data_IF_950927338474
#
_entry.id   IF_950927338474
#
_cell.length_a   1.000
_cell.length_b   1.000
_cell.length_c   1.000
_cell.angle_alpha   90.00
_cell.angle_beta   90.00
_cell.angle_gamma   90.00
#
_symmetry.space_group_name_H-M   'P 1'
#
loop_
_entity.id
_entity.type
_entity.pdbx_description
1 polymer ?
#
# COMPACT_ATOMS: atom_id res chain seq x y z
N UNK A 1 -8.18 -2.93 -7.12
CA UNK A 1 -8.43 -4.30 -7.36
C UNK A 1 -7.90 -5.07 -6.24
N UNK A 2 -8.70 -5.74 -4.90
CA UNK A 2 -8.26 -6.74 -4.91
C UNK A 2 -7.46 -8.43 -5.51
N UNK A 3 -6.51 -7.97 -6.11
CA UNK A 3 -6.67 -9.60 -7.09
C UNK A 3 -6.15 -10.50 -6.14
N UNK A 4 -6.89 -11.52 -6.10
CA UNK A 4 -6.57 -12.72 -5.00
C UNK A 4 -5.32 -13.44 -4.77
N UNK A 5 -4.58 -13.45 -6.30
CA UNK A 5 -3.32 -13.88 -6.67
C UNK A 5 -2.42 -12.67 -5.62
N UNK A 6 -2.54 -11.27 -5.51
CA UNK A 6 -1.71 -10.53 -4.89
C UNK A 6 -2.28 -10.44 -3.39
N UNK A 7 -3.47 -11.11 -2.89
CA UNK A 7 -4.14 -11.20 -1.48
C UNK A 7 -2.97 -11.65 -0.56
N UNK A 8 -2.42 -12.67 -0.61
CA UNK A 8 -1.34 -13.77 0.03
C UNK A 8 -0.09 -12.41 0.26
N UNK A 9 0.43 -11.58 -1.01
CA UNK A 9 1.22 -10.81 -0.73
C UNK A 9 1.01 -9.09 -0.22
N UNK A 10 -0.20 -9.05 -0.10
CA UNK A 10 -0.74 -7.93 -0.10
C UNK A 10 -0.80 -8.10 1.88
N UNK A 11 -1.23 -9.40 2.46
CA UNK A 11 -1.56 -9.46 3.35
C UNK A 11 -0.15 -9.72 4.98
N UNK A 12 0.92 -10.55 3.65
CA UNK A 12 1.82 -10.79 4.09
C UNK A 12 2.87 -8.93 4.27
N UNK A 13 2.61 -8.40 3.38
CA UNK A 13 3.16 -6.82 3.18
C UNK A 13 2.87 -6.28 4.55
N UNK A 14 1.41 -6.36 4.82
CA UNK A 14 0.04 -6.02 6.12
C UNK A 14 1.15 -6.67 7.48
N UNK A 15 1.57 -7.42 7.71
CA UNK A 15 1.99 -8.03 8.50
C UNK A 15 3.59 -7.97 8.54
N UNK A 16 4.14 -7.92 7.95
CA UNK A 16 5.45 -7.18 7.98
C UNK A 16 5.44 -5.92 8.50
N UNK A 17 4.62 -4.74 7.93
CA UNK A 17 4.55 -3.53 8.44
C UNK A 17 3.93 -3.31 9.98
N UNK A 18 3.26 -4.14 10.27
CA UNK A 18 3.16 -4.67 11.50
C UNK A 18 4.06 -5.34 12.51
N UNK A 19 5.03 -5.75 12.26
CA UNK A 19 6.31 -7.04 12.33
C UNK A 19 7.85 -5.99 12.87
N UNK A 20 7.60 -4.82 11.57
CA UNK A 20 8.79 -4.07 11.52
C UNK A 20 8.76 -2.92 11.64
N UNK A 21 9.47 -2.77 13.46
CA UNK A 21 9.39 -1.01 13.72
C UNK A 21 10.18 -0.02 12.94
N UNK A 22 10.50 -0.04 12.34
CA UNK A 22 11.23 0.60 11.05
C UNK A 22 10.18 0.89 10.13
N UNK A 23 9.53 0.19 9.72
CA UNK A 23 7.97 0.48 8.84
C UNK A 23 6.93 0.84 9.61
N UNK A 24 6.53 0.71 10.29
CA UNK A 24 5.77 0.98 11.70
C UNK A 24 6.17 2.92 11.84
N UNK A 25 7.14 2.87 12.10
CA UNK A 25 7.92 4.03 11.99
C UNK A 25 6.93 5.26 10.56
N UNK A 26 7.53 4.26 9.60
CA UNK A 26 7.06 5.34 8.44
C UNK A 26 5.95 5.44 7.92
N UNK A 27 5.09 4.52 8.72
CA UNK A 27 3.32 4.85 8.52
C UNK A 27 2.99 5.46 9.44
N UNK A 28 3.48 5.74 10.67
CA UNK A 28 3.12 6.84 11.78
C UNK A 28 3.69 8.35 11.12
N UNK A 29 4.66 8.34 10.57
CA UNK A 29 5.24 9.68 9.88
C UNK A 29 4.42 10.23 8.52
N UNK A 30 3.56 8.94 8.04
CA UNK A 30 3.00 9.44 6.87
C UNK A 30 1.20 10.09 7.29
N UNK A 31 0.95 9.20 8.16
CA UNK A 31 -0.58 10.04 8.91
C UNK A 31 0.39 11.08 9.21
N UNK A 32 1.12 11.77 10.33
CA UNK A 32 1.55 12.76 10.84
C UNK A 32 2.00 13.89 9.78
N UNK A 33 2.14 13.61 8.52
CA UNK A 33 2.35 14.47 7.46
C UNK A 33 1.31 15.43 6.62
N UNK A 34 0.01 14.60 7.07
CA UNK A 34 -1.09 15.49 6.30
C UNK A 34 -1.19 16.77 7.64
N UNK A 35 -0.73 17.10 8.64
CA UNK A 35 -0.49 18.09 9.49
C UNK A 35 0.67 19.26 9.66
N UNK A 36 1.29 18.89 8.09
CA UNK A 36 2.70 20.03 7.94
C UNK A 36 2.09 20.29 6.63
N UNK A 37 3.25 21.89 6.87
CA UNK A 37 2.72 22.12 5.73
C UNK A 37 3.84 21.80 4.50
N UNK A 38 2.90 22.20 2.86
CA UNK A 38 3.30 21.37 2.11
C UNK A 38 5.07 21.55 1.89
N UNK A 39 5.76 22.97 2.37
CA UNK A 39 7.02 23.25 1.90
C UNK A 39 7.59 22.62 3.51
N UNK A 40 7.27 21.68 3.84
CA UNK A 40 7.99 21.58 4.87
C UNK A 40 9.27 20.48 5.19
N UNK A 41 10.36 21.10 5.00
CA UNK A 41 11.49 19.86 4.72
C UNK A 41 10.86 18.49 4.97
N UNK A 42 10.16 17.96 6.33
CA UNK A 42 9.70 16.69 7.10
C UNK A 42 9.03 15.75 6.03
N UNK A 43 8.04 16.83 5.20
CA UNK A 43 7.39 16.32 3.42
C UNK A 43 8.74 15.40 2.67
N UNK A 44 9.78 16.22 2.83
CA UNK A 44 10.79 15.51 1.81
C UNK A 44 11.25 14.43 2.19
N UNK A 45 11.89 14.51 3.19
CA UNK A 45 13.08 14.04 4.06
C UNK A 45 11.91 12.18 4.81
N UNK A 46 10.53 12.17 4.57
CA UNK A 46 9.69 11.87 4.38
C UNK A 46 9.19 10.90 3.25
N UNK A 47 9.90 11.70 2.12
CA UNK A 47 8.98 10.73 0.89
C UNK A 47 10.65 9.79 0.36
N UNK A 48 11.60 10.25 0.91
CA UNK A 48 13.01 9.84 0.72
C UNK A 48 13.19 8.33 1.27
N UNK A 49 12.53 8.41 2.45
CA UNK A 49 12.41 6.96 3.20
C UNK A 49 11.49 6.15 3.06
N UNK A 50 10.72 6.91 2.53
CA UNK A 50 9.32 5.52 2.07
C UNK A 50 10.27 4.96 0.50
N UNK A 51 10.23 6.05 -0.08
CA UNK A 51 11.15 5.49 -1.43
C UNK A 51 12.29 4.84 -1.40
N UNK A 52 12.94 4.75 -0.51
CA UNK A 52 14.34 4.10 -0.12
C UNK A 52 13.74 2.17 0.22
N UNK A 53 12.63 2.32 1.47
CA UNK A 53 12.20 0.83 2.07
C UNK A 53 11.69 0.51 0.99
N UNK A 54 10.63 1.30 0.04
CA UNK A 54 10.12 0.72 -1.52
C UNK A 54 11.04 -0.27 -2.22
N UNK A 55 11.92 0.66 -2.21
CA UNK A 55 13.75 0.06 -3.59
C UNK A 55 14.54 -1.73 -2.37
N UNK A 56 13.96 -1.03 -1.31
CA UNK A 56 14.83 -2.20 -0.55
C UNK A 56 13.91 -3.31 -0.39
N UNK A 57 12.52 -2.81 -0.52
CA UNK A 57 11.63 -4.41 -0.68
C UNK A 57 11.46 -4.71 -1.93
N UNK A 58 11.06 -3.89 -3.05
CA UNK A 58 10.78 -4.48 -4.35
C UNK A 58 11.29 -4.86 -5.45
N UNK A 59 13.05 -3.93 -5.33
CA UNK A 59 14.35 -3.55 -6.18
C UNK A 59 13.68 -2.62 -7.08
N UNK A 60 14.39 -2.38 -8.11
CA UNK A 60 14.00 -0.95 -8.64
C UNK A 60 13.27 -1.27 -9.87
N UNK A 61 13.01 -2.54 -10.49
CA UNK A 61 11.70 -2.85 -11.50
C UNK A 61 10.77 -3.50 -10.68
N UNK A 62 10.60 -3.89 -9.29
CA UNK A 62 9.45 -4.20 -8.88
C UNK A 62 8.64 -3.76 -8.44
N UNK A 63 8.65 -2.50 -8.70
CA UNK A 63 7.31 -1.34 -8.35
C UNK A 63 6.27 -1.98 -8.22
N UNK A 64 5.27 -1.34 -7.19
CA UNK A 64 3.70 -2.30 -6.62
C UNK A 64 3.28 -1.66 -8.54
N UNK A 65 2.59 -2.04 -9.10
CA UNK A 65 1.85 -1.43 -10.37
C UNK A 65 0.70 -0.62 -9.45
N UNK A 66 0.03 0.53 -9.86
CA UNK A 66 -1.11 1.27 -9.74
C UNK A 66 -2.27 0.45 -10.39
N UNK A 67 -2.74 -0.28 -9.97
CA UNK A 67 -4.25 -0.60 -10.17
C UNK A 67 -5.19 0.31 -11.24
N UNK A 68 -5.15 -0.12 -12.50
CA UNK A 68 -5.78 0.89 -13.05
C UNK A 68 -7.42 1.25 -13.58
N UNK A 69 -7.77 1.03 -12.48
CA UNK A 69 -9.47 0.43 -11.41
C UNK A 69 -10.16 -0.21 -12.28
N UNK A 70 -9.72 -0.56 -13.05
CA UNK A 70 -10.50 -2.30 -13.97
C UNK A 70 -11.22 -3.46 -13.10
N UNK A 71 -10.93 -3.17 -11.93
CA UNK A 71 -11.38 -4.42 -11.15
C UNK A 71 -12.46 -5.42 -11.26
N UNK A 72 -12.62 -6.26 -11.39
CA UNK A 72 -13.58 -7.24 -11.53
C UNK A 72 -14.34 -7.58 -10.22
N UNK A 73 -13.70 -7.42 -9.27
CA UNK A 73 -14.42 -7.53 -8.11
C UNK A 73 -15.86 -7.22 -7.46
N UNK A 74 -16.17 -5.95 -8.55
CA UNK A 74 -17.19 -5.93 -7.66
C UNK A 74 -18.47 -6.43 -8.67
N UNK A 75 -18.04 -6.59 -9.91
CA UNK A 75 -18.88 -7.67 -10.61
C UNK A 75 -19.26 -8.90 -9.91
N UNK A 76 -18.23 -9.47 -9.85
CA UNK A 76 -18.00 -11.05 -8.88
C UNK A 76 -19.03 -11.21 -7.95
N UNK A 77 -18.85 -10.00 -6.73
CA UNK A 77 -19.88 -9.50 -5.42
C UNK A 77 -21.11 -9.90 -5.93
N UNK A 78 -21.37 -8.83 -6.84
CA UNK A 78 -22.90 -8.80 -7.51
C UNK A 78 -23.18 -9.92 -7.96
N UNK A 79 -22.81 -10.90 -8.85
CA UNK A 79 -22.94 -12.03 -9.12
C UNK A 79 -23.29 -13.28 -7.85
N UNK A 80 -22.54 -14.01 -7.24
CA UNK A 80 -22.39 -14.00 -6.06
C UNK A 80 -23.71 -13.87 -5.51
N UNK A 81 -24.08 -12.37 -4.80
CA UNK A 81 -25.30 -11.81 -4.82
C UNK A 81 -26.50 -12.24 -5.30
N UNK A 82 -26.69 -12.47 -6.53
CA UNK A 82 -28.01 -12.74 -6.96
C UNK A 82 -27.99 -14.17 -7.35
N UNK A 83 -27.29 -14.94 -7.39
CA UNK A 83 -26.78 -16.37 -7.27
C UNK A 83 -27.20 -17.05 -6.38
N UNK A 84 -27.02 -16.07 -5.08
CA UNK A 84 -27.59 -16.76 -3.50
C UNK A 84 -29.21 -16.23 -3.24
N UNK A 85 -29.92 -15.56 -4.17
CA UNK A 85 -31.60 -14.79 -3.88
C UNK A 85 -32.21 -16.58 -4.72
#
# INVERSE_FOLDING_TARGET
ATHPDHAITLFRDQAEMLANPALRQLFLAYDQARGLDADDPRVDDLADRIVGATLERYGPDGLPELDDGTSEIPALIQGTVNASS
#
